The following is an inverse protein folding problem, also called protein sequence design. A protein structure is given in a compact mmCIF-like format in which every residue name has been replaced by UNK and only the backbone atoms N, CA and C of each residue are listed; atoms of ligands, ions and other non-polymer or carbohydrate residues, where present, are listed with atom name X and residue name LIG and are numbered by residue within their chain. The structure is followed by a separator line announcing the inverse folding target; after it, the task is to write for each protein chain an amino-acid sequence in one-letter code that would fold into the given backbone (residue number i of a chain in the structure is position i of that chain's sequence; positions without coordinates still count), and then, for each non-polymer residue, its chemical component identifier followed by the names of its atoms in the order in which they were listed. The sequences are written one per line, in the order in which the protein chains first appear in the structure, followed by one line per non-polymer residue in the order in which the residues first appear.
data_IF_277138027033
#
_entry.id   IF_277138027033
#
_cell.length_a   1.000
_cell.length_b   1.000
_cell.length_c   1.000
_cell.angle_alpha   90.00
_cell.angle_beta   90.00
_cell.angle_gamma   90.00
#
_symmetry.space_group_name_H-M   'P 1'
#
loop_
_entity.id
_entity.type
_entity.pdbx_description
1 polymer ?
#
# COMPACT_ATOMS: atom_id res chain seq x y z
N UNK A 1 14.26 -15.63 15.12
CA UNK A 1 13.02 -15.39 15.09
C UNK A 1 12.14 -13.82 13.81
N UNK A 2 13.12 -13.72 13.34
CA UNK A 2 12.98 -12.76 12.36
C UNK A 2 12.60 -12.93 10.84
N UNK A 3 12.63 -14.34 10.71
CA UNK A 3 13.13 -14.26 9.53
C UNK A 3 10.84 -14.26 8.84
N UNK A 4 10.24 -15.12 10.19
CA UNK A 4 8.58 -15.19 9.79
C UNK A 4 8.00 -13.53 9.60
N UNK A 5 8.59 -13.08 10.41
CA UNK A 5 8.15 -11.58 10.08
C UNK A 5 7.88 -10.80 9.04
N UNK A 6 9.18 -10.85 8.49
CA UNK A 6 9.79 -10.11 7.16
C UNK A 6 9.32 -11.37 6.22
N UNK A 7 8.76 -12.43 6.16
CA UNK A 7 8.54 -12.95 4.80
C UNK A 7 6.81 -12.37 5.20
N UNK A 8 6.33 -12.02 5.78
CA UNK A 8 4.84 -11.81 6.28
C UNK A 8 5.02 -10.03 5.77
N UNK A 9 5.81 -9.22 6.13
CA UNK A 9 6.17 -7.64 5.80
C UNK A 9 6.47 -7.86 3.99
N UNK A 10 7.05 -8.71 3.44
CA UNK A 10 7.29 -8.58 1.89
C UNK A 10 6.01 -9.55 1.48
N UNK A 11 5.31 -9.82 1.86
CA UNK A 11 4.31 -10.36 1.58
C UNK A 11 3.14 -9.13 1.14
N UNK A 12 2.78 -9.05 2.50
CA UNK A 12 2.34 -7.62 2.46
C UNK A 12 2.34 -6.48 1.58
N UNK A 13 3.75 -6.35 1.01
CA UNK A 13 3.64 -5.52 0.33
C UNK A 13 3.53 -5.97 -0.88
N UNK A 14 4.07 -7.05 -1.47
CA UNK A 14 3.77 -7.58 -2.72
C UNK A 14 2.13 -7.70 -3.00
N UNK A 15 1.22 -7.26 -2.07
CA UNK A 15 -0.16 -7.78 -1.62
C UNK A 15 -0.78 -6.11 -2.41
N UNK A 16 -0.17 -5.45 -1.67
CA UNK A 16 -0.26 -3.61 -1.84
C UNK A 16 -0.27 -3.66 -3.08
N UNK A 17 1.22 -3.87 -3.64
CA UNK A 17 1.70 -3.29 -5.34
C UNK A 17 0.70 -4.22 -5.97
N UNK A 18 0.47 -5.21 -6.02
CA UNK A 18 -0.98 -5.65 -7.03
C UNK A 18 -1.74 -5.03 -7.02
N UNK A 19 -2.48 -4.07 -5.51
CA UNK A 19 -3.89 -3.00 -5.67
C UNK A 19 -3.44 -1.92 -6.40
N UNK A 20 -2.29 -1.73 -6.22
CA UNK A 20 -1.87 -0.11 -6.47
C UNK A 20 -1.29 0.36 -7.92
N UNK A 21 -0.46 -1.28 -8.29
CA UNK A 21 -0.22 -0.83 -9.99
C UNK A 21 -1.28 -0.30 -10.98
N UNK A 22 -2.60 -1.13 -10.71
CA UNK A 22 -3.52 -0.23 -11.86
C UNK A 22 -4.23 1.27 -11.51
N UNK A 23 -3.82 1.76 -10.09
CA UNK A 23 -3.85 2.77 -9.46
C UNK A 23 -3.43 4.29 -10.63
N UNK A 24 -3.08 5.34 -9.93
CA UNK A 24 -2.32 6.50 -10.09
C UNK A 24 -1.40 6.64 -10.45
N UNK A 25 -0.55 5.55 -10.23
CA UNK A 25 1.16 5.47 -10.68
C UNK A 25 0.99 4.48 -11.52
N UNK A 26 0.01 3.94 -12.71
CA UNK A 26 0.14 3.07 -13.41
C UNK A 26 1.50 3.25 -14.73
N UNK A 27 1.21 4.06 -15.31
CA UNK A 27 2.29 4.50 -16.14
C UNK A 27 3.77 3.92 -15.75
N UNK A 28 3.94 3.53 -14.27
CA UNK A 28 5.14 3.43 -13.74
C UNK A 28 5.34 2.12 -13.11
N UNK A 29 4.00 1.58 -12.01
CA UNK A 29 3.76 0.37 -11.68
C UNK A 29 3.59 -1.01 -12.37
N UNK A 30 2.33 -0.37 -13.81
CA UNK A 30 2.03 -1.94 -14.29
C UNK A 30 3.14 -2.78 -15.09
N UNK A 31 4.07 -1.90 -16.08
CA UNK A 31 5.48 -2.50 -16.21
C UNK A 31 6.31 -1.99 -15.33
N UNK A 32 6.91 -2.48 -14.00
CA UNK A 32 7.99 -1.44 -13.66
C UNK A 32 8.97 -1.70 -14.96
N UNK A 33 10.05 -0.73 -14.56
CA UNK A 33 11.89 -0.78 -14.93
C UNK A 33 12.28 -0.22 -13.68
N UNK A 34 13.83 -0.16 -14.07
CA UNK A 34 14.48 0.54 -12.73
C UNK A 34 14.53 2.01 -12.81
N UNK A 35 14.35 2.55 -14.15
CA UNK A 35 14.13 4.07 -14.30
C UNK A 35 12.44 4.32 -14.09
N UNK A 36 11.79 3.71 -14.41
CA UNK A 36 10.26 4.23 -13.86
C UNK A 36 9.97 4.18 -12.35
N UNK A 37 10.60 3.03 -11.65
CA UNK A 37 10.65 2.74 -10.43
C UNK A 37 11.51 3.56 -9.40
N UNK A 38 12.74 4.62 -9.79
CA UNK A 38 13.46 5.12 -9.70
C UNK A 38 12.42 6.83 -10.12
N UNK A 39 12.36 7.02 -11.15
CA UNK A 39 11.57 8.48 -11.48
C UNK A 39 10.11 8.25 -10.71
N UNK A 40 9.32 7.23 -10.25
CA UNK A 40 8.35 7.31 -9.46
C UNK A 40 8.94 7.52 -7.84
N UNK A 41 10.10 6.69 -7.09
CA UNK A 41 10.41 7.46 -6.22
C UNK A 41 10.61 8.74 -5.88
N UNK A 42 11.41 9.19 -7.12
CA UNK A 42 11.64 11.02 -6.88
C UNK A 42 10.15 11.29 -6.55
N UNK A 43 9.25 11.07 -7.09
CA UNK A 43 8.02 11.90 -7.42
C UNK A 43 7.21 11.92 -5.61
N UNK A 44 7.34 10.66 -5.60
CA UNK A 44 6.88 10.34 -3.54
C UNK A 44 7.68 11.27 -2.83
N UNK A 45 8.85 11.52 -3.22
CA UNK A 45 9.95 12.09 -2.08
C UNK A 45 9.46 13.46 -2.00
N UNK A 46 9.55 13.92 -3.25
CA UNK A 46 8.94 15.08 -3.79
C UNK A 46 7.76 15.44 -2.88
N UNK A 47 6.78 14.70 -2.77
CA UNK A 47 5.32 14.89 -2.05
C UNK A 47 5.51 14.66 -0.36
N UNK A 48 6.08 15.29 0.22
CA UNK A 48 6.22 15.59 1.71
C UNK A 48 6.67 14.13 2.75
N UNK A 49 8.06 13.47 2.57
CA UNK A 49 8.16 12.34 2.70
C UNK A 49 7.74 12.39 4.00
N UNK A 50 7.77 11.20 5.20
CA UNK A 50 8.01 11.04 6.64
C UNK A 50 9.32 11.40 6.80
N UNK A 51 10.08 11.54 8.34
CA UNK A 51 11.54 11.14 8.47
C UNK A 51 11.53 9.99 8.28
N UNK A 52 10.91 8.81 8.23
CA UNK A 52 11.78 7.08 8.64
C UNK A 52 11.64 6.97 6.75
N UNK A 53 10.82 7.43 5.90
CA UNK A 53 10.76 7.46 4.77
C UNK A 53 12.04 8.03 3.84
N UNK A 54 12.60 9.07 4.37
CA UNK A 54 13.61 9.91 4.22
C UNK A 54 15.04 9.10 4.67
N UNK A 55 15.00 8.45 5.96
CA UNK A 55 16.01 7.87 6.38
C UNK A 55 16.10 6.64 5.38
N UNK A 56 14.87 6.14 4.98
CA UNK A 56 14.82 4.59 3.95
C UNK A 56 15.68 4.95 2.78
N UNK A 57 15.11 5.96 2.57
CA UNK A 57 15.82 6.58 0.73
C UNK A 57 17.61 6.56 1.16
N UNK A 58 18.07 7.58 2.41
CA UNK A 58 19.39 7.13 2.14
C UNK A 58 20.11 6.38 2.57
N UNK A 59 19.44 5.28 2.89
CA UNK A 59 19.82 4.27 3.45
C UNK A 59 19.92 3.10 2.02
N UNK A 60 19.42 2.95 1.71
CA UNK A 60 19.60 2.45 -0.06
C UNK A 60 20.21 3.17 -1.27
N UNK A 61 20.26 4.45 -0.77
CA UNK A 61 20.91 5.37 -1.96
C UNK A 61 22.28 5.81 -1.45
N UNK A 62 21.95 5.85 -0.13
CA UNK A 62 24.01 6.52 0.26
C UNK A 62 23.91 8.10 0.31
N UNK A 63 22.58 8.66 0.18
CA UNK A 63 22.77 10.26 -0.22
C UNK A 63 21.30 10.32 0.29
N UNK A 64 21.55 12.05 0.74
CA UNK A 64 20.31 12.86 1.26
C UNK A 64 19.64 13.13 0.04
N UNK A 65 18.18 13.24 0.51
CA UNK A 65 17.17 13.70 -0.44
C UNK A 65 17.48 15.15 -0.20
N UNK A 66 17.75 15.78 -1.51
CA UNK A 66 17.72 16.83 -2.15
C UNK A 66 17.47 17.33 -3.47
N UNK A 67 15.97 18.69 -3.46
CA UNK A 67 15.65 18.75 -4.94
C UNK A 67 15.99 19.31 -5.44
N UNK A 68 17.41 20.15 -5.32
CA UNK A 68 18.96 20.58 -5.98
C UNK A 68 19.42 19.39 -6.96
N UNK A 69 19.46 18.26 -5.98
CA UNK A 69 20.41 16.91 -6.03
C UNK A 69 20.08 15.93 -7.31
N UNK A 70 19.06 16.30 -8.60
CA UNK A 70 18.02 15.52 -9.37
C UNK A 70 18.83 14.75 -10.36
N UNK A 71 20.44 15.47 -10.43
CA UNK A 71 21.12 14.19 -11.93
C UNK A 71 21.73 13.57 -10.74
N UNK A 72 22.00 13.71 -9.85
CA UNK A 72 22.84 12.27 -9.04
C UNK A 72 21.81 11.06 -9.30
N UNK A 73 20.65 11.91 -8.39
CA UNK A 73 19.45 10.51 -8.27
C UNK A 73 19.34 9.80 -9.94
N UNK A 74 19.85 10.55 -10.67
CA UNK A 74 19.28 9.82 -11.87
C UNK A 74 20.59 8.70 -12.50
N UNK A 75 21.82 9.16 -11.66
CA UNK A 75 22.61 7.45 -11.43
C UNK A 75 22.49 6.41 -10.73
N UNK A 76 21.54 6.91 -9.64
CA UNK A 76 21.14 5.51 -8.92
C UNK A 76 20.18 4.14 -9.13
N UNK A 77 19.91 4.47 -10.68
CA UNK A 77 19.18 3.31 -11.38
C UNK A 77 19.68 1.99 -11.17
N UNK A 78 20.73 1.64 -10.97
CA UNK A 78 21.10 0.17 -10.46
C UNK A 78 20.74 -0.19 -8.78
N UNK A 79 20.47 0.78 -8.04
CA UNK A 79 19.73 0.68 -6.94
C UNK A 79 18.55 0.10 -7.21
N UNK A 80 17.59 0.24 -8.06
CA UNK A 80 15.91 -0.21 -8.47
C UNK A 80 15.94 -1.47 -8.28
N UNK A 81 16.97 -2.07 -9.20
CA UNK A 81 16.92 -3.72 -9.77
C UNK A 81 15.94 -4.73 -8.71
N UNK A 82 16.69 -4.34 -7.45
CA UNK A 82 16.15 -5.85 -6.39
C UNK A 82 15.15 -5.38 -6.23
N UNK A 83 14.21 -4.17 -5.91
CA UNK A 83 12.94 -3.44 -6.53
C UNK A 83 11.88 -3.83 -7.43
N UNK A 84 12.33 -4.01 -9.24
CA UNK A 84 11.96 -4.22 -9.80
C UNK A 84 11.62 -5.81 -9.46
N UNK A 85 12.70 -6.87 -9.62
CA UNK A 85 12.40 -8.13 -9.53
C UNK A 85 11.39 -8.39 -8.10
N UNK A 86 11.90 -8.00 -6.97
CA UNK A 86 11.02 -8.06 -6.27
C UNK A 86 9.39 -7.97 -6.92
N UNK A 87 8.92 -7.06 -7.16
CA UNK A 87 7.64 -6.75 -7.68
C UNK A 87 7.11 -7.51 -8.75
N UNK A 88 7.95 -7.88 -9.49
CA UNK A 88 7.74 -8.73 -10.98
C UNK A 88 7.92 -10.16 -10.77
N UNK A 89 8.11 -10.63 -9.36
CA UNK A 89 7.58 -11.78 -8.75
C UNK A 89 9.46 -12.81 -9.06
N UNK A 90 10.15 -12.33 -9.46
CA UNK A 90 11.36 -12.69 -9.78
C UNK A 90 12.28 -13.28 -8.97
N UNK A 91 12.49 -12.50 -8.16
CA UNK A 91 13.80 -12.55 -7.05
C UNK A 91 12.97 -11.86 -5.63
N UNK A 92 13.17 -12.46 -5.18
CA UNK A 92 13.05 -12.35 -3.51
C UNK A 92 14.26 -11.70 -2.70
N UNK A 93 14.18 -10.32 -2.83
CA UNK A 93 15.53 -9.55 -2.19
C UNK A 93 15.85 -9.95 -0.70
N UNK A 94 16.92 -10.11 -0.23
CA UNK A 94 17.57 -10.02 0.58
C UNK A 94 17.98 -8.92 1.73
N UNK A 95 18.48 -7.22 1.06
CA UNK A 95 18.43 -6.59 1.19
C UNK A 95 17.36 -5.68 1.74
N UNK A 96 17.19 -5.48 3.50
CA UNK A 96 16.51 -4.67 4.12
C UNK A 96 15.79 -3.12 3.45
N UNK A 97 17.04 -2.56 2.88
CA UNK A 97 16.99 -1.29 2.17
C UNK A 97 15.71 -1.38 1.18
N UNK A 98 15.99 -2.28 0.25
CA UNK A 98 15.33 -2.57 -0.80
C UNK A 98 13.57 -2.65 -0.42
N UNK A 99 13.95 -3.83 0.64
CA UNK A 99 12.45 -3.80 0.89
C UNK A 99 11.65 -2.59 1.24
N UNK A 100 12.34 -1.77 1.92
CA UNK A 100 11.85 -0.55 3.00
C UNK A 100 11.45 0.36 1.76
N UNK A 101 12.61 0.16 0.60
CA UNK A 101 11.79 1.50 -0.21
C UNK A 101 10.63 0.63 -1.14
N UNK A 102 10.84 -0.33 -1.63
CA UNK A 102 9.60 -0.80 -1.60
C UNK A 102 8.61 -0.81 -1.18
N UNK A 103 8.14 -0.79 -0.05
CA UNK A 103 7.18 -0.58 0.58
C UNK A 103 6.87 0.81 0.91
N UNK A 104 7.58 2.11 0.40
CA UNK A 104 7.55 3.63 0.00
C UNK A 104 6.83 3.33 -1.22
N UNK A 105 7.80 3.04 -1.98
CA UNK A 105 6.85 3.00 -3.33
C UNK A 105 5.46 3.00 -3.24
N UNK A 106 4.81 1.75 -2.80
CA UNK A 106 3.14 1.25 -3.01
C UNK A 106 2.41 1.87 -1.55
N UNK A 107 3.30 2.63 -0.69
CA UNK A 107 2.66 3.24 0.71
C UNK A 107 1.97 2.50 1.26
N UNK A 108 2.83 1.16 1.47
CA UNK A 108 2.69 -0.19 2.64
C UNK A 108 2.86 0.86 4.04
N UNK A 109 1.95 0.37 5.07
CA UNK A 109 2.16 0.65 6.15
C UNK A 109 1.73 -0.85 7.44
N UNK A 110 2.42 -0.72 8.25
CA UNK A 110 3.82 0.31 9.04
C UNK A 110 4.88 0.10 8.31
N UNK A 111 5.43 1.06 7.65
CA UNK A 111 6.69 1.04 7.46
C UNK A 111 7.74 2.16 8.18
N UNK A 112 9.10 1.71 8.37
CA UNK A 112 9.89 0.77 7.71
C UNK A 112 9.49 -0.29 8.41
N UNK A 113 10.38 -1.82 8.25
CA UNK A 113 10.29 -2.81 9.05
C UNK A 113 10.67 -3.17 10.36
N UNK A 114 10.83 -2.03 10.97
CA UNK A 114 11.53 -2.04 12.36
C UNK A 114 10.26 -1.68 12.70
N UNK A 115 9.08 -1.01 12.56
CA UNK A 115 7.98 -0.30 12.76
C UNK A 115 7.02 -1.18 12.72
N UNK A 116 7.17 -2.33 11.42
CA UNK A 116 6.29 -3.52 11.03
C UNK A 116 6.29 -4.16 12.10
N UNK A 117 7.56 -4.87 12.73
CA UNK A 117 7.90 -5.81 13.58
C UNK A 117 7.42 -5.80 14.54
N UNK A 118 7.95 -4.13 15.47
CA UNK A 118 7.35 -3.78 16.63
C UNK A 118 5.86 -3.91 16.85
N UNK A 119 4.99 -3.30 16.12
CA UNK A 119 3.17 -3.45 15.71
C UNK A 119 3.04 -4.81 15.60
N UNK A 120 3.59 -5.72 15.33
CA UNK A 120 3.11 -7.36 15.31
C UNK A 120 3.19 -7.88 16.29
N UNK A 121 4.53 -7.95 17.31
CA UNK A 121 4.37 -7.89 19.00
C UNK A 121 3.90 -7.71 19.40
N UNK A 122 3.42 -6.03 19.08
CA UNK A 122 2.44 -5.61 20.33
C UNK A 122 0.97 -6.32 19.98
N UNK A 123 0.62 -6.08 18.76
CA UNK A 123 -0.53 -6.77 18.63
C UNK A 123 -0.81 -8.26 18.76
N UNK A 124 0.74 -9.29 19.19
CA UNK A 124 0.48 -10.78 19.51
C UNK A 124 0.31 -10.39 21.15
N UNK A 125 1.29 -9.32 21.74
CA UNK A 125 0.90 -9.43 23.54
C UNK A 125 -0.47 -9.01 23.33
N UNK A 126 -0.91 -8.28 22.94
CA UNK A 126 -2.19 -7.75 23.48
C UNK A 126 -3.40 -8.85 23.03
N UNK A 127 -3.36 -9.85 22.05
CA UNK A 127 -4.35 -11.15 21.71
C UNK A 127 -4.09 -12.17 22.57
N UNK A 128 -2.71 -12.23 23.27
CA UNK A 128 -2.13 -12.88 24.68
C UNK A 128 -3.46 -12.69 25.83
N UNK A 129 -2.98 -11.32 26.49
CA UNK A 129 -4.11 -10.34 27.44
C UNK A 129 -5.44 -10.49 27.38
N UNK A 130 -5.99 -10.08 25.80
CA UNK A 130 -7.13 -10.49 25.73
C UNK A 130 -7.97 -12.34 26.21
N UNK A 131 -7.09 -13.14 25.63
CA UNK A 131 -7.29 -14.68 25.48
C UNK A 131 -6.99 -15.38 27.24
N UNK A 132 -6.08 -14.68 28.08
CA UNK A 132 -6.10 -14.67 29.29
C UNK A 132 -7.32 -14.37 30.18
N UNK A 133 -8.00 -13.05 29.50
CA UNK A 133 -9.24 -12.57 30.32
C UNK A 133 -10.57 -13.49 29.68
N UNK A 134 -10.47 -14.15 29.11
CA UNK A 134 -12.09 -15.14 28.64
C UNK A 134 -12.04 -16.55 29.07
N UNK A 135 -10.86 -16.59 30.04
CA UNK A 135 -10.50 -17.71 31.05
C UNK A 135 -11.62 -17.83 32.40
N UNK A 136 -12.14 -17.06 32.56
CA UNK A 136 -12.76 -16.45 34.18
C UNK A 136 -14.11 -16.23 33.73
N UNK A 137 -15.05 -16.95 33.26
CA UNK A 137 -16.14 -17.52 33.51
C UNK A 137 -16.82 -19.44 33.77
N UNK A 138 -17.08 -19.55 34.67
CA UNK A 138 -17.28 -20.94 35.02
C UNK A 138 -18.87 -21.31 34.44
N UNK A 139 -18.95 -22.30 33.77
CA UNK A 139 -19.21 -24.05 33.98
C UNK A 139 -20.88 -24.01 34.34
N UNK A 140 -22.10 -24.58 33.75
CA UNK A 140 -23.12 -25.58 34.41
C UNK A 140 -24.21 -25.23 32.89
N UNK A 141 -25.18 -26.53 32.42
CA UNK A 141 -24.81 -27.66 32.16
C UNK A 141 -25.48 -28.18 30.75
N UNK A 142 -25.41 -29.53 30.73
CA UNK A 142 -25.47 -30.33 29.48
C UNK A 142 -27.29 -30.71 29.41
N UNK A 143 -26.85 -30.81 28.29
CA UNK A 143 -27.78 -32.12 27.13
C UNK A 143 -27.68 -32.18 25.93
N UNK A 144 -27.94 -33.41 25.93
CA UNK A 144 -27.25 -34.12 24.92
C UNK A 144 -28.78 -34.47 23.53
N UNK A 145 -28.28 -34.01 22.23
CA UNK A 145 -29.23 -34.73 20.99
C UNK A 145 -28.19 -35.58 19.68
N UNK A 146 -28.06 -36.38 19.67
CA UNK A 146 -27.65 -37.10 18.64
C UNK A 146 -28.04 -37.35 17.32
N UNK A 147 -27.08 -37.42 15.94
CA UNK A 147 -26.80 -38.53 15.07
C UNK A 147 -27.93 -38.73 14.13
N UNK A 148 -27.86 -38.40 12.60
CA UNK A 148 -27.99 -39.27 10.94
C UNK A 148 -27.27 -37.86 10.48
N UNK A 149 -26.68 -38.72 8.91
CA UNK A 149 -25.81 -39.63 9.24
C UNK A 149 -25.39 -39.77 7.53
N UNK A 150 -23.98 -40.22 7.54
CA UNK A 150 -23.29 -41.28 6.51
C UNK A 150 -23.16 -40.12 4.65
N UNK A 151 -21.67 -40.28 3.84
CA UNK A 151 -20.95 -41.89 4.22
C UNK A 151 -19.55 -41.18 3.47
N UNK A 152 -18.14 -41.55 3.96
CA UNK A 152 -16.72 -42.01 3.32
C UNK A 152 -16.58 -41.57 2.11
N UNK A 153 -15.31 -40.72 1.94
CA UNK A 153 -14.16 -41.79 1.19
C UNK A 153 -12.90 -40.82 1.21
N UNK A 154 -12.08 -41.82 2.05
CA UNK A 154 -11.15 -41.53 2.42
C UNK A 154 -9.78 -41.84 0.57
N UNK A 155 -8.96 -40.89 0.81
CA UNK A 155 -7.33 -41.19 0.25
C UNK A 155 -6.43 -40.10 0.73
N UNK A 156 -5.65 -41.08 0.91
CA UNK A 156 -4.10 -40.28 1.96
C UNK A 156 -3.55 -39.60 1.02
N UNK A 157 -2.75 -38.48 1.27
CA UNK A 157 -1.15 -38.44 1.30
C UNK A 157 -0.83 -37.30 2.00
N UNK A 158 -0.31 -37.41 3.26
CA UNK A 158 0.96 -35.96 3.97
C UNK A 158 0.67 -34.33 3.49
N UNK A 159 -0.42 -34.42 5.14
CA UNK A 159 -0.36 -32.99 5.24
C UNK A 159 0.30 -32.94 6.59
N UNK A 160 1.20 -31.93 6.90
CA UNK A 160 1.72 -31.95 7.92
C UNK A 160 1.02 -30.90 8.47
N UNK A 161 0.56 -30.98 10.06
CA UNK A 161 -0.53 -30.01 10.65
C UNK A 161 0.25 -28.87 11.22
N UNK A 162 0.25 -27.61 10.54
CA UNK A 162 0.56 -26.42 10.86
C UNK A 162 -0.72 -26.17 11.54
N UNK A 163 -0.88 -25.69 12.59
CA UNK A 163 -1.65 -25.21 12.90
C UNK A 163 -1.67 -23.42 12.21
N UNK A 164 -2.82 -23.45 11.61
CA UNK A 164 -2.90 -22.06 10.82
C UNK A 164 -3.76 -21.29 12.00
N UNK A 165 -3.26 -20.79 13.23
CA UNK A 165 -4.11 -20.52 13.97
C UNK A 165 -3.99 -18.36 13.27
N UNK A 166 -5.26 -17.87 13.50
CA UNK A 166 -5.61 -16.74 13.71
C UNK A 166 -5.11 -15.07 13.20
N UNK A 167 -3.98 -14.89 11.93
CA UNK A 167 -2.95 -14.10 11.80
C UNK A 167 -3.57 -13.03 11.06
N UNK A 168 -4.52 -14.04 9.80
CA UNK A 168 -4.68 -13.46 8.73
C UNK A 168 -5.85 -12.63 8.64
N UNK A 169 -6.40 -12.45 9.59
CA UNK A 169 -7.71 -11.31 9.60
C UNK A 169 -6.80 -10.00 10.05
N UNK A 170 -6.53 -10.34 10.71
CA UNK A 170 -5.54 -8.67 11.28
C UNK A 170 -5.06 -8.03 9.99
N UNK A 171 -4.65 -8.81 8.86
CA UNK A 171 -4.61 -8.53 7.96
C UNK A 171 -5.51 -7.92 6.30
N UNK A 172 -6.71 -8.83 7.15
CA UNK A 172 -7.42 -8.45 6.08
C UNK A 172 -8.84 -7.30 6.48
N UNK A 173 -8.33 -7.19 7.87
CA UNK A 173 -9.07 -5.30 8.36
C UNK A 173 -8.34 -4.42 8.16
N UNK A 174 -6.76 -4.56 7.80
CA UNK A 174 -6.36 -3.54 6.77
C UNK A 174 -6.79 -3.21 5.61
N UNK A 175 -6.87 -4.60 4.73
CA UNK A 175 -7.32 -4.39 3.31
C UNK A 175 -8.27 -4.32 3.07
N UNK A 176 -9.33 -4.84 4.12
CA UNK A 176 -10.90 -4.41 3.94
C UNK A 176 -11.53 -2.92 4.25
N UNK A 177 -10.32 -2.20 4.83
CA UNK A 177 -10.13 -0.59 5.18
C UNK A 177 -10.14 0.43 3.54
N UNK A 178 -9.11 -0.51 2.99
CA UNK A 178 -8.99 0.03 1.86
C UNK A 178 -9.61 -0.40 0.51
N UNK A 179 -10.80 -1.68 0.44
CA UNK A 179 -11.32 -1.47 -0.59
C UNK A 179 -12.65 -0.31 -0.47
N UNK A 180 -12.91 0.43 1.03
CA UNK A 180 -13.86 0.58 1.16
C UNK A 180 -13.25 2.28 0.57
N UNK A 181 -12.17 2.82 0.33
CA UNK A 181 -11.85 3.71 0.29
C UNK A 181 -12.41 4.52 -1.72
N UNK A 182 -13.28 3.19 -2.07
CA UNK A 182 -14.08 3.69 -3.38
C UNK A 182 -14.25 4.70 -3.68
N UNK A 183 -13.34 5.89 -4.32
CA UNK A 183 -13.72 7.13 -4.07
C UNK A 183 -15.28 7.22 -5.24
N UNK A 184 -16.53 7.46 -4.20
CA UNK A 184 -17.71 7.41 -4.87
C UNK A 184 -17.80 8.35 -5.96
N UNK A 185 -17.75 7.97 -7.54
CA UNK A 185 -17.80 9.16 -8.33
C UNK A 185 -19.30 9.67 -8.55
N UNK A 186 -20.40 9.37 -7.90
CA UNK A 186 -21.57 10.20 -7.98
C UNK A 186 -22.13 11.16 -7.28
N UNK A 187 -20.91 12.05 -6.59
CA UNK A 187 -21.12 12.98 -5.25
C UNK A 187 -20.42 14.50 -5.96
N UNK A 188 -19.41 14.16 -7.52
CA UNK A 188 -18.76 15.39 -8.20
C UNK A 188 -19.38 15.53 -8.85
N UNK A 189 -20.33 16.20 -9.24
CA UNK A 189 -21.09 17.16 -9.80
C UNK A 189 -21.93 17.89 -8.68
N UNK A 190 -21.71 19.49 -9.22
CA UNK A 190 -22.51 20.47 -8.87
C UNK A 190 -21.95 21.84 -7.88
N UNK A 191 -20.64 22.29 -8.08
CA UNK A 191 -20.14 23.44 -8.23
C UNK A 191 -19.35 23.22 -9.49
N UNK A 192 -19.66 24.51 -10.82
CA UNK A 192 -18.89 24.98 -11.44
C UNK A 192 -19.10 25.29 -12.93
N UNK A 193 -20.39 25.76 -13.10
CA UNK A 193 -21.37 26.25 -14.23
C UNK A 193 -22.06 27.57 -14.10
N UNK A 194 -21.67 28.06 -12.93
CA UNK A 194 -21.87 29.60 -12.21
C UNK A 194 -20.73 30.66 -13.10
N UNK A 195 -20.02 30.76 -13.52
CA UNK A 195 -19.34 31.75 -13.58
C UNK A 195 -18.68 31.97 -15.25
N UNK A 196 -18.63 30.96 -16.03
CA UNK A 196 -18.28 31.22 -17.49
C UNK A 196 -19.41 31.83 -18.28
N UNK A 197 -20.79 32.52 -17.68
CA UNK A 197 -21.68 32.91 -18.02
C UNK A 197 -21.75 34.46 -17.80
N UNK A 198 -20.80 35.28 -17.23
CA UNK A 198 -20.42 36.72 -16.69
C UNK A 198 -19.19 37.07 -17.62
N UNK A 199 -18.86 36.51 -17.79
CA UNK A 199 -16.85 37.22 -18.65
C UNK A 199 -17.37 37.54 -19.90
N UNK A 200 -18.34 36.77 -20.81
CA UNK A 200 -17.76 36.93 -21.74
C UNK A 200 -19.43 38.35 -22.24
N UNK A 201 -19.99 38.79 -21.58
CA UNK A 201 -20.97 40.11 -22.19
C UNK A 201 -19.72 41.33 -22.12
N UNK A 202 -19.00 41.64 -21.31
CA UNK A 202 -18.20 42.56 -21.44
C UNK A 202 -17.16 42.67 -22.55
N UNK A 203 -16.88 41.48 -22.97
CA UNK A 203 -15.93 41.76 -24.20
C UNK A 203 -16.38 42.07 -25.54
N UNK A 204 -17.64 41.43 -25.67
CA UNK A 204 -18.54 41.84 -26.81
C UNK A 204 -18.47 43.63 -26.91
N UNK A 205 -19.03 44.07 -25.95
CA UNK A 205 -19.59 45.17 -25.91
C UNK A 205 -18.19 46.12 -26.39
N UNK A 206 -16.85 45.41 -25.95
CA UNK A 206 -15.50 46.62 -26.32
C UNK A 206 -15.57 46.71 -27.77
N UNK A 207 -15.66 45.20 -28.58
CA UNK A 207 -15.51 44.77 -29.81
C UNK A 207 -16.73 45.58 -30.44
N UNK A 208 -17.71 46.27 -30.79
CA UNK A 208 -18.84 46.50 -31.20
C UNK A 208 -18.40 48.43 -30.90
N UNK A 209 -17.59 48.58 -30.17
CA UNK A 209 -17.36 50.17 -29.81
C UNK A 209 -16.04 50.16 -30.84
N UNK A 210 -15.21 49.07 -30.99
CA UNK A 210 -14.01 49.22 -31.95
C UNK A 210 -14.27 49.40 -33.67
N UNK A 211 -15.27 48.75 -34.37
CA UNK A 211 -15.92 48.81 -35.03
C UNK A 211 -16.70 49.83 -35.62
N UNK A 212 -17.82 50.87 -34.82
CA UNK A 212 -18.23 52.06 -35.27
C UNK A 212 -17.34 53.12 -35.31
N UNK A 213 -16.11 52.80 -35.08
CA UNK A 213 -15.26 54.34 -34.90
C UNK A 213 -14.13 53.84 -36.49
N UNK A 214 -14.21 53.00 -36.80
CA UNK A 214 -13.59 52.87 -38.16
C UNK A 214 -14.29 52.82 -40.03
N UNK A 215 -15.69 53.45 -39.72
CA UNK A 215 -16.63 53.67 -40.87
C UNK A 215 -16.77 55.03 -41.31
#
# INVERSE_FOLDING_TARGET
MHSKTLEEYKKGIKIKYEIVKEGEHFDYLYNPSRGKLRDLCWLIFENNPTQDDLNVFKNLLCLDFDHTKKNKFKEQKDKFRPIETFFKGETDPLNIDAINLAAVIVDFQPRPFKKFNEKCRIGETQQIKNADKAEIVVESEKEIIEVDGFVKNENEESKEDLKKGNLYSNFQDVFSKIKTQKINPEKIIMVGIGTIALVSSACLKKLDRMISKSK
#
